data_IF_279550041407
#
_entry.id   IF_279550041407
#
_cell.length_a   1.000
_cell.length_b   1.000
_cell.length_c   1.000
_cell.angle_alpha   90.00
_cell.angle_beta   90.00
_cell.angle_gamma   90.00
#
_symmetry.space_group_name_H-M   'P 1'
#
loop_
_entity.id
_entity.type
_entity.pdbx_description
1 polymer ?
#
# COMPACT_ATOMS: atom_id res chain seq x y z
N UNK A 1 -2.20 9.88 -47.77
CA UNK A 1 -2.47 11.49 -47.59
C UNK A 1 -1.59 11.82 -48.80
N UNK A 2 -2.73 12.75 -49.40
CA UNK A 2 -2.16 13.15 -50.95
C UNK A 2 -1.54 14.38 -49.99
N UNK A 3 -0.93 15.25 -51.27
CA UNK A 3 -0.20 16.77 -50.67
C UNK A 3 -1.78 17.42 -50.44
N UNK A 4 -2.62 17.30 -50.71
CA UNK A 4 -3.68 18.66 -50.47
C UNK A 4 -4.52 17.91 -49.07
N UNK A 5 -4.51 16.65 -48.87
CA UNK A 5 -4.59 16.17 -47.26
C UNK A 5 -3.72 17.12 -46.42
N UNK A 6 -2.67 16.87 -46.81
CA UNK A 6 -1.38 17.39 -46.27
C UNK A 6 -1.75 18.61 -45.76
N UNK A 7 -2.18 19.53 -46.42
CA UNK A 7 -2.25 20.90 -46.45
C UNK A 7 -3.78 21.37 -45.73
N UNK A 8 -4.69 20.12 -45.42
CA UNK A 8 -5.84 20.66 -44.43
C UNK A 8 -5.39 19.92 -43.51
N UNK A 9 -4.24 19.13 -42.77
CA UNK A 9 -3.72 19.37 -41.62
C UNK A 9 -2.55 20.02 -41.24
N UNK A 10 -2.55 20.51 -42.40
CA UNK A 10 -1.06 22.08 -41.86
C UNK A 10 -1.87 23.31 -41.24
N UNK A 11 -3.02 23.30 -42.47
CA UNK A 11 -4.05 24.71 -42.00
C UNK A 11 -4.79 24.30 -41.47
N UNK A 12 -5.82 23.42 -40.81
CA UNK A 12 -6.76 23.35 -39.58
C UNK A 12 -7.79 22.89 -39.99
N UNK A 13 -8.01 23.02 -41.65
CA UNK A 13 -9.11 23.04 -42.64
C UNK A 13 -9.77 22.26 -41.69
N UNK A 14 -11.13 21.77 -41.49
CA UNK A 14 -11.99 20.82 -41.26
C UNK A 14 -11.53 20.03 -40.10
N UNK A 15 -11.08 20.53 -38.67
CA UNK A 15 -10.53 19.54 -37.88
C UNK A 15 -11.29 18.20 -37.24
N UNK A 16 -12.24 18.24 -38.15
CA UNK A 16 -13.27 16.55 -37.40
C UNK A 16 -12.51 15.88 -38.42
N UNK A 17 -12.34 16.09 -39.98
CA UNK A 17 -11.74 14.94 -40.61
C UNK A 17 -10.44 15.33 -40.92
N UNK A 18 -9.82 16.23 -40.54
CA UNK A 18 -8.47 16.19 -40.62
C UNK A 18 -7.45 16.76 -39.17
N UNK A 19 -7.84 16.26 -37.96
CA UNK A 19 -7.68 16.63 -36.67
C UNK A 19 -5.93 16.68 -36.89
N UNK A 20 -5.71 17.40 -35.67
CA UNK A 20 -4.63 17.03 -34.95
C UNK A 20 -4.11 17.53 -33.86
N UNK A 21 -4.75 16.54 -32.94
CA UNK A 21 -4.98 16.20 -31.49
C UNK A 21 -3.79 15.98 -30.94
N UNK A 22 -3.03 17.28 -29.60
CA UNK A 22 -2.12 16.71 -28.41
C UNK A 22 -2.91 16.05 -27.82
N UNK A 23 -2.85 14.62 -27.46
CA UNK A 23 -3.36 13.94 -26.38
C UNK A 23 -2.96 13.74 -25.42
N UNK A 24 -1.86 14.52 -25.19
CA UNK A 24 -0.98 14.41 -23.73
C UNK A 24 -1.00 15.57 -23.01
N UNK A 25 -1.43 16.79 -24.04
CA UNK A 25 -1.71 18.22 -23.41
C UNK A 25 -3.45 17.89 -23.06
N UNK A 26 -4.12 17.29 -23.98
CA UNK A 26 -5.49 17.39 -23.42
C UNK A 26 -5.58 16.64 -22.11
N UNK A 27 -4.71 15.52 -22.16
CA UNK A 27 -5.21 14.61 -20.80
C UNK A 27 -4.74 15.10 -19.66
N UNK A 28 -3.65 16.05 -19.29
CA UNK A 28 -2.64 16.16 -18.40
C UNK A 28 -2.98 17.53 -18.24
N UNK A 29 -2.76 18.48 -17.13
CA UNK A 29 -2.85 19.42 -16.34
C UNK A 29 -1.83 19.86 -15.67
N UNK A 30 -1.24 21.14 -15.56
CA UNK A 30 0.34 21.05 -15.26
C UNK A 30 0.53 20.85 -13.87
N UNK A 31 -0.03 20.99 -12.95
CA UNK A 31 -0.42 20.86 -11.63
C UNK A 31 -1.31 19.53 -10.97
N UNK A 32 -0.66 18.86 -10.23
CA UNK A 32 -1.29 18.64 -9.17
C UNK A 32 -1.87 19.00 -7.51
N UNK A 33 -2.75 18.89 -6.87
CA UNK A 33 -2.47 19.70 -5.46
C UNK A 33 -2.04 17.98 -4.18
N UNK A 34 -1.66 18.63 -3.25
CA UNK A 34 -1.09 18.02 -2.10
C UNK A 34 -1.64 18.30 -1.04
N UNK A 35 -2.48 18.06 -0.33
CA UNK A 35 -2.54 18.80 1.32
C UNK A 35 -2.12 17.69 1.64
N UNK A 36 -1.33 18.16 3.42
CA UNK A 36 -1.06 17.34 4.33
C UNK A 36 -1.20 17.97 5.68
N UNK A 37 -1.83 17.00 6.50
CA UNK A 37 -2.13 17.71 8.23
C UNK A 37 -1.60 16.70 9.09
N UNK A 38 -0.72 16.87 10.07
CA UNK A 38 -0.01 16.04 11.04
C UNK A 38 -0.17 16.77 12.50
N UNK A 39 -0.95 16.06 12.97
CA UNK A 39 -1.48 16.16 14.68
C UNK A 39 -0.33 14.91 15.18
N UNK A 40 0.27 15.92 16.55
CA UNK A 40 0.85 15.01 17.05
C UNK A 40 0.50 15.70 19.00
N UNK A 41 0.51 14.71 19.44
CA UNK A 41 -0.63 14.59 20.77
C UNK A 41 0.81 13.77 22.13
N UNK A 42 1.51 14.62 22.67
CA UNK A 42 2.34 13.62 23.64
C UNK A 42 2.32 14.05 25.05
N UNK A 43 2.05 13.59 25.85
CA UNK A 43 1.72 13.32 27.64
C UNK A 43 2.18 12.39 28.71
N UNK A 44 1.77 13.24 29.56
CA UNK A 44 1.45 11.93 30.72
C UNK A 44 2.27 12.35 32.46
N UNK A 45 2.40 11.33 32.92
CA UNK A 45 3.03 11.93 34.22
C UNK A 45 3.64 9.94 34.48
N UNK A 46 4.28 10.11 35.70
CA UNK A 46 4.85 8.88 35.82
C UNK A 46 4.06 7.70 35.73
N UNK A 47 2.47 7.68 36.23
CA UNK A 47 2.38 6.28 35.94
C UNK A 47 1.69 6.03 34.75
N UNK A 48 1.63 7.18 33.63
CA UNK A 48 0.91 7.14 32.44
C UNK A 48 1.42 7.79 31.38
N UNK A 49 1.55 7.82 30.67
CA UNK A 49 2.35 8.16 29.49
C UNK A 49 1.29 7.66 27.62
N UNK A 50 1.09 8.59 26.97
CA UNK A 50 0.63 8.31 25.78
C UNK A 50 1.75 9.43 24.62
N UNK A 51 1.58 8.87 23.30
CA UNK A 51 2.03 9.52 22.13
C UNK A 51 0.61 9.25 21.08
N UNK A 52 0.02 10.54 20.60
CA UNK A 52 -0.90 10.00 19.54
C UNK A 52 -0.70 10.83 18.45
N UNK A 53 -0.53 10.31 17.25
CA UNK A 53 -0.47 11.01 15.70
C UNK A 53 -1.53 10.58 15.09
N UNK A 54 -1.90 11.51 14.50
CA UNK A 54 -3.24 11.89 13.38
C UNK A 54 -2.77 12.29 12.13
N UNK A 55 -2.89 11.89 11.06
CA UNK A 55 -2.25 12.32 9.86
C UNK A 55 -3.58 11.98 8.68
N UNK A 56 -4.11 13.14 7.92
CA UNK A 56 -4.54 13.73 7.42
C UNK A 56 -4.03 13.91 5.85
N UNK A 57 -3.66 12.74 4.32
CA UNK A 57 -3.26 13.41 3.40
C UNK A 57 -4.15 13.07 2.32
N UNK A 58 -4.18 14.22 1.29
CA UNK A 58 -5.43 14.11 0.07
C UNK A 58 -4.18 14.67 -1.24
N UNK A 59 -4.05 13.67 -2.46
CA UNK A 59 -3.09 14.13 -3.51
C UNK A 59 -3.95 14.03 -4.77
N UNK A 60 -4.27 14.63 -5.22
CA UNK A 60 -5.13 14.65 -6.53
C UNK A 60 -4.53 14.34 -7.54
N UNK A 61 -4.22 13.33 -8.68
CA UNK A 61 -4.07 13.64 -9.91
C UNK A 61 -3.63 14.90 -10.82
N UNK A 62 -3.31 14.37 -12.33
CA UNK A 62 -3.30 15.66 -13.01
C UNK A 62 -3.77 15.12 -14.08
N UNK A 63 -5.25 14.37 -14.32
CA UNK A 63 -5.92 14.25 -15.45
C UNK A 63 -6.63 15.62 -15.47
N UNK A 64 -6.97 15.63 -16.82
CA UNK A 64 -8.23 16.90 -17.57
C UNK A 64 -9.52 15.75 -17.80
N UNK A 65 -10.89 16.26 -17.98
CA UNK A 65 -11.92 16.13 -18.49
C UNK A 65 -12.54 14.97 -17.47
N UNK A 66 -12.48 15.45 -16.01
CA UNK A 66 -12.55 14.18 -15.46
C UNK A 66 -14.11 14.09 -14.67
N UNK A 67 -14.48 15.89 -14.86
CA UNK A 67 -15.70 16.05 -14.15
C UNK A 67 -17.11 15.98 -15.43
N UNK A 68 -16.65 15.65 -16.39
CA UNK A 68 -17.47 15.93 -17.58
C UNK A 68 -19.05 15.01 -17.33
N UNK A 69 -19.41 14.05 -16.66
CA UNK A 69 -20.48 13.48 -16.06
C UNK A 69 -20.73 13.70 -14.92
N UNK A 70 -22.12 14.56 -14.45
CA UNK A 70 -22.82 14.58 -12.97
C UNK A 70 -22.54 13.82 -12.42
N UNK A 71 -22.55 12.73 -12.98
CA UNK A 71 -22.60 11.61 -11.99
C UNK A 71 -21.49 10.95 -11.32
N UNK A 72 -20.37 11.43 -11.46
CA UNK A 72 -18.64 11.14 -10.82
C UNK A 72 -17.83 11.80 -11.43
N UNK A 73 -16.96 12.08 -10.56
CA UNK A 73 -15.76 12.50 -11.18
C UNK A 73 -14.61 11.63 -10.97
N UNK A 74 -13.87 11.61 -12.45
CA UNK A 74 -13.19 9.83 -12.65
C UNK A 74 -11.44 10.40 -12.28
N UNK A 75 -11.06 11.73 -11.69
CA UNK A 75 -9.81 12.13 -11.23
C UNK A 75 -9.24 11.39 -10.49
N UNK A 76 -7.63 11.27 -10.76
CA UNK A 76 -6.75 9.92 -9.47
C UNK A 76 -7.26 10.69 -8.68
N UNK A 77 -7.29 10.27 -7.14
CA UNK A 77 -7.17 11.15 -5.87
C UNK A 77 -6.64 9.67 -4.81
N UNK A 78 -5.40 9.91 -4.13
CA UNK A 78 -5.41 9.45 -3.05
C UNK A 78 -5.57 9.85 -1.75
N UNK A 79 -6.53 9.34 -0.77
CA UNK A 79 -6.97 9.72 0.57
C UNK A 79 -6.47 9.15 1.59
N UNK A 80 -5.63 9.49 2.23
CA UNK A 80 -5.25 8.71 3.55
C UNK A 80 -5.34 9.12 4.98
N UNK A 81 -5.88 8.26 5.70
CA UNK A 81 -5.97 8.76 7.18
C UNK A 81 -5.59 8.00 8.12
N UNK A 82 -4.25 8.47 8.62
CA UNK A 82 -4.09 7.43 10.04
C UNK A 82 -3.84 8.30 10.99
N UNK A 83 -4.27 7.05 12.21
CA UNK A 83 -4.61 7.10 13.92
C UNK A 83 -3.80 6.54 14.50
N UNK A 84 -2.48 6.81 14.79
CA UNK A 84 -1.76 5.91 15.82
C UNK A 84 -1.82 6.54 17.38
N UNK A 85 -1.71 5.84 18.53
CA UNK A 85 -1.63 5.70 19.37
C UNK A 85 -1.18 4.88 20.43
N UNK A 86 -0.20 5.49 21.31
CA UNK A 86 0.96 4.32 22.00
C UNK A 86 0.52 5.20 23.55
N UNK A 87 -0.06 3.96 24.56
CA UNK A 87 -0.32 4.36 25.75
C UNK A 87 0.38 3.28 26.55
N UNK A 88 1.70 3.38 27.68
CA UNK A 88 2.31 3.39 28.32
C UNK A 88 1.69 3.17 30.09
N UNK A 89 1.12 2.37 30.53
CA UNK A 89 0.23 2.53 32.23
C UNK A 89 1.35 1.59 32.85
N UNK A 90 1.80 2.41 34.14
CA UNK A 90 2.48 1.27 35.12
C UNK A 90 0.98 1.11 36.24
N UNK A 91 0.27 0.09 35.82
CA UNK A 91 -0.67 -0.28 37.05
C UNK A 91 -0.04 -0.72 38.43
N UNK A 92 0.85 -0.87 38.97
CA UNK A 92 1.57 -0.87 40.09
C UNK A 92 3.10 -0.26 39.82
N UNK A 93 3.79 -0.66 41.02
CA UNK A 93 4.94 -0.52 41.09
C UNK A 93 6.05 -1.36 39.67
N UNK A 94 5.50 -2.42 39.81
CA UNK A 94 5.67 -3.58 39.22
C UNK A 94 5.25 -4.05 38.02
N UNK A 95 4.17 -3.62 37.78
CA UNK A 95 3.27 -4.05 36.45
C UNK A 95 3.48 -2.73 35.62
N UNK A 96 3.46 -3.23 34.20
CA UNK A 96 3.50 -2.23 33.17
C UNK A 96 2.37 -2.64 32.05
N UNK A 97 1.32 -1.65 31.71
CA UNK A 97 0.62 -2.13 30.89
C UNK A 97 0.78 -1.16 29.38
N UNK A 98 0.76 -1.57 28.43
CA UNK A 98 1.58 -1.16 27.01
C UNK A 98 0.37 -1.64 26.04
N UNK A 99 -0.42 -0.59 25.36
CA UNK A 99 -1.38 -0.43 24.38
C UNK A 99 -1.15 0.54 23.03
N UNK A 100 -0.73 -0.26 22.04
CA UNK A 100 -0.25 -0.22 21.01
C UNK A 100 -1.68 0.28 19.73
N UNK A 101 -2.36 0.41 19.11
CA UNK A 101 -3.32 1.48 18.36
C UNK A 101 -2.41 1.85 16.70
N UNK A 102 -3.08 0.88 15.70
CA UNK A 102 -3.02 1.76 14.49
C UNK A 102 -3.78 1.77 13.24
N UNK A 103 -5.06 2.43 13.45
CA UNK A 103 -5.92 2.77 12.19
C UNK A 103 -5.46 3.55 11.59
N UNK A 104 -5.59 2.57 9.96
CA UNK A 104 -5.29 3.72 8.76
C UNK A 104 -6.52 3.11 7.66
N UNK A 105 -7.31 4.31 7.00
CA UNK A 105 -8.06 4.59 6.28
C UNK A 105 -6.87 4.95 5.08
N UNK A 106 -6.96 3.93 3.91
CA UNK A 106 -6.81 4.70 2.20
C UNK A 106 -7.53 4.36 1.73
N UNK A 107 -7.85 5.21 0.57
CA UNK A 107 -8.96 5.66 -0.22
C UNK A 107 -7.91 5.69 -1.59
N UNK A 108 -7.96 4.79 -2.48
CA UNK A 108 -7.56 5.42 -4.19
C UNK A 108 -8.72 5.21 -5.34
N UNK A 109 -9.20 6.44 -5.43
CA UNK A 109 -9.92 6.55 -6.72
C UNK A 109 -9.04 7.17 -8.03
N UNK A 110 -9.75 6.40 -9.21
CA UNK A 110 -9.33 6.26 -10.95
C UNK A 110 -10.24 6.09 -11.78
N UNK A 111 -9.92 6.59 -13.15
CA UNK A 111 -10.44 6.37 -13.90
C UNK A 111 -10.85 4.72 -14.15
N UNK A 112 -12.08 4.62 -14.71
CA UNK A 112 -12.60 2.91 -14.84
C UNK A 112 -10.77 1.79 -15.77
N UNK A 113 -10.39 2.86 -16.81
CA UNK A 113 -9.36 2.23 -17.57
C UNK A 113 -8.23 2.19 -16.42
N UNK A 114 -7.24 1.15 -16.81
CA UNK A 114 -6.03 0.74 -15.95
C UNK A 114 -5.23 2.38 -16.38
N UNK A 115 -4.17 2.85 -15.24
CA UNK A 115 -3.37 3.47 -15.72
C UNK A 115 -2.32 3.48 -16.80
N UNK A 116 -2.34 2.69 -16.63
CA UNK A 116 -1.02 1.85 -18.13
C UNK A 116 -1.80 2.10 -19.22
N UNK A 117 -2.81 1.02 -19.19
CA UNK A 117 -3.68 0.85 -20.61
C UNK A 117 -3.84 2.84 -21.28
N UNK A 118 -3.88 3.69 -20.56
CA UNK A 118 -4.55 5.26 -20.41
C UNK A 118 -3.29 5.85 -21.28
N UNK A 119 -2.50 5.62 -20.27
CA UNK A 119 -1.01 5.94 -20.79
C UNK A 119 -0.62 5.52 -21.88
N UNK A 120 -0.87 4.12 -22.33
CA UNK A 120 -0.01 3.49 -23.43
C UNK A 120 -1.08 4.23 -24.75
N UNK A 121 -2.55 4.17 -24.48
CA UNK A 121 -3.42 4.80 -26.02
C UNK A 121 -3.03 6.52 -25.81
N UNK A 122 -2.80 7.34 -24.89
CA UNK A 122 -2.33 8.34 -24.89
C UNK A 122 -0.73 8.92 -25.87
N UNK A 123 0.09 7.12 -25.43
CA UNK A 123 1.48 7.73 -26.35
C UNK A 123 1.30 6.97 -27.81
N UNK A 124 0.06 6.45 -27.83
CA UNK A 124 -0.10 5.02 -29.18
C UNK A 124 -1.00 5.89 -30.04
N UNK A 125 -1.53 6.41 -29.44
CA UNK A 125 -2.78 7.21 -30.45
C UNK A 125 -1.71 8.78 -31.17
N UNK A 126 -1.93 8.27 -32.78
CA UNK A 126 -1.27 9.62 -33.32
C UNK A 126 -2.03 10.36 -33.69
N UNK A 127 -1.28 11.92 -33.64
CA UNK A 127 -2.05 13.24 -33.46
C UNK A 127 -3.28 13.05 -34.61
N UNK A 128 -3.16 12.88 -35.79
CA UNK A 128 -3.83 12.84 -36.90
C UNK A 128 -5.17 11.60 -36.99
N UNK A 129 -5.06 10.92 -36.00
CA UNK A 129 -5.84 9.33 -36.09
C UNK A 129 -7.49 10.05 -35.91
N UNK A 130 -7.97 10.76 -35.49
CA UNK A 130 -9.33 11.31 -35.02
C UNK A 130 -9.46 12.10 -34.14
N UNK A 131 -10.71 12.92 -34.29
CA UNK A 131 -11.09 14.62 -33.14
C UNK A 131 -11.16 13.46 -31.94
N UNK A 132 -11.42 14.60 -30.63
CA UNK A 132 -11.39 14.36 -29.33
C UNK A 132 -12.95 13.66 -29.80
N UNK A 133 -13.86 14.79 -30.34
CA UNK A 133 -15.23 14.35 -30.96
C UNK A 133 -15.77 14.99 -32.06
N UNK A 134 -16.47 14.28 -32.48
CA UNK A 134 -17.31 14.26 -33.80
C UNK A 134 -18.06 15.77 -33.39
N UNK A 135 -18.40 16.27 -35.03
CA UNK A 135 -19.60 16.75 -35.27
C UNK A 135 -20.70 16.67 -34.68
N UNK A 136 -21.09 15.52 -34.33
CA UNK A 136 -22.26 15.05 -33.59
C UNK A 136 -22.22 14.69 -31.81
N UNK A 137 -21.30 14.97 -31.89
CA UNK A 137 -20.72 14.98 -30.56
C UNK A 137 -20.51 13.95 -29.92
N UNK A 138 -20.47 12.93 -30.57
CA UNK A 138 -19.39 11.74 -30.09
C UNK A 138 -18.08 11.38 -30.02
N UNK A 139 -17.64 10.63 -29.32
CA UNK A 139 -16.48 10.06 -29.30
C UNK A 139 -15.56 9.93 -30.76
N UNK A 140 -14.80 10.41 -31.07
CA UNK A 140 -13.78 9.94 -32.39
C UNK A 140 -13.09 9.05 -31.95
N UNK A 141 -13.11 7.73 -33.39
CA UNK A 141 -12.24 6.87 -33.20
C UNK A 141 -12.07 6.32 -34.33
N UNK A 142 -10.89 5.05 -34.95
CA UNK A 142 -10.90 4.69 -36.02
C UNK A 142 -11.65 3.06 -35.65
N UNK A 143 -11.14 2.44 -37.50
CA UNK A 143 -11.16 0.71 -36.92
C UNK A 143 -10.29 -0.20 -36.63
N UNK A 144 -8.99 0.72 -36.40
CA UNK A 144 -7.69 -0.01 -36.13
C UNK A 144 -7.64 0.77 -34.56
N UNK A 145 -7.76 1.94 -34.10
CA UNK A 145 -8.48 3.15 -32.63
C UNK A 145 -9.47 2.90 -32.43
N UNK A 146 -10.21 1.74 -31.69
CA UNK A 146 -11.83 1.56 -31.41
C UNK A 146 -11.86 1.81 -30.10
N UNK A 147 -10.62 3.18 -29.87
CA UNK A 147 -11.10 3.53 -28.29
C UNK A 147 -10.44 5.21 -28.36
N UNK A 148 -11.16 5.92 -27.11
CA UNK A 148 -10.91 7.18 -27.01
C UNK A 148 -10.36 7.73 -26.41
N UNK A 149 -8.72 8.65 -26.30
CA UNK A 149 -7.65 8.42 -24.46
C UNK A 149 -8.75 9.48 -23.45
N UNK A 150 -9.20 10.56 -24.33
CA UNK A 150 -10.08 11.45 -23.45
C UNK A 150 -11.61 10.86 -22.85
N UNK A 151 -11.91 9.87 -23.71
CA UNK A 151 -13.38 9.19 -23.45
C UNK A 151 -12.93 7.74 -22.15
N UNK A 152 -12.04 7.32 -22.48
CA UNK A 152 -11.25 6.89 -21.29
C UNK A 152 -11.51 7.25 -20.19
N UNK A 153 -10.69 8.33 -19.55
CA UNK A 153 -10.70 9.23 -18.66
C UNK A 153 -12.11 9.89 -18.15
N UNK A 154 -13.06 10.79 -18.69
CA UNK A 154 -14.13 11.01 -19.14
C UNK A 154 -15.34 10.41 -18.56
N UNK A 155 -15.58 9.20 -19.05
CA UNK A 155 -16.81 8.40 -19.98
C UNK A 155 -16.96 6.75 -19.38
N UNK A 156 -15.37 6.29 -19.34
CA UNK A 156 -16.06 5.08 -18.67
C UNK A 156 -15.64 4.86 -17.28
N UNK A 157 -16.09 5.55 -16.08
CA UNK A 157 -16.58 5.55 -15.46
C UNK A 157 -15.41 5.51 -14.52
N UNK A 158 -15.57 5.03 -13.19
CA UNK A 158 -14.45 5.12 -11.82
C UNK A 158 -14.19 3.76 -11.21
N UNK A 159 -12.58 3.74 -10.79
CA UNK A 159 -12.91 2.20 -9.77
C UNK A 159 -12.65 3.06 -8.45
N UNK A 160 -12.87 2.64 -7.42
CA UNK A 160 -12.52 3.24 -6.00
C UNK A 160 -11.73 2.18 -4.83
N UNK A 161 -10.52 1.94 -5.01
CA UNK A 161 -9.88 0.90 -3.63
C UNK A 161 -9.92 1.83 -2.61
N UNK A 162 -11.04 0.61 -1.51
CA UNK A 162 -10.48 1.47 -0.37
C UNK A 162 -10.09 0.40 0.26
N UNK A 163 -8.53 0.38 1.11
CA UNK A 163 -8.05 -0.52 2.52
C UNK A 163 -8.47 0.49 3.67
N UNK A 164 -8.92 -0.87 4.98
CA UNK A 164 -8.42 -0.51 6.06
C UNK A 164 -7.48 -1.74 6.75
N UNK A 165 -6.89 -0.46 7.44
CA UNK A 165 -6.02 -1.28 8.41
C UNK A 165 -6.35 -1.27 9.65
N UNK A 166 -6.35 -2.43 10.50
CA UNK A 166 -6.39 -2.21 11.88
C UNK A 166 -5.07 -2.98 12.32
N UNK A 167 -4.31 -2.33 13.26
CA UNK A 167 -3.34 -2.61 14.28
C UNK A 167 -3.33 -3.04 15.41
N UNK A 168 -3.36 -3.53 16.40
CA UNK A 168 -3.35 -3.41 18.23
C UNK A 168 -2.75 -4.67 18.61
N UNK A 169 -2.12 -4.20 19.73
CA UNK A 169 -1.46 -5.19 20.59
C UNK A 169 -1.26 -4.40 21.46
N UNK A 170 -1.29 -5.42 22.95
CA UNK A 170 -1.32 -4.97 23.91
C UNK A 170 -0.68 -5.94 24.96
N UNK A 171 0.12 -5.49 25.61
CA UNK A 171 1.42 -6.21 26.53
C UNK A 171 1.53 -5.75 27.87
N UNK A 172 1.18 -6.71 28.53
CA UNK A 172 1.72 -6.75 30.16
C UNK A 172 2.71 -7.61 30.46
N UNK A 173 3.08 -6.50 31.00
CA UNK A 173 4.66 -6.98 31.78
C UNK A 173 4.88 -6.49 33.20
N UNK A 174 5.02 -7.63 33.65
CA UNK A 174 5.10 -8.08 35.26
C UNK A 174 6.85 -8.14 35.86
N UNK A 175 7.31 -6.74 36.89
CA UNK A 175 8.64 -7.10 37.06
C UNK A 175 8.59 -8.14 38.74
N UNK A 176 9.58 -9.16 38.59
CA UNK A 176 9.18 -10.33 39.69
C UNK A 176 10.63 -10.31 40.24
N UNK A 177 11.17 -9.02 40.27
CA UNK A 177 12.08 -8.77 41.86
C UNK A 177 12.03 -8.88 42.81
N UNK A 178 10.45 -9.64 43.32
CA UNK A 178 10.20 -10.21 44.86
C UNK A 178 11.18 -11.68 44.78
N UNK A 179 11.55 -12.18 43.69
CA UNK A 179 12.03 -13.15 43.44
C UNK A 179 13.24 -13.48 43.31
N UNK A 180 13.93 -12.46 42.34
CA UNK A 180 15.03 -12.55 42.02
C UNK A 180 15.23 -11.48 41.38
N UNK A 181 16.61 -10.29 41.47
CA UNK A 181 16.36 -8.91 40.56
C UNK A 181 16.81 -9.42 39.26
N UNK A 182 15.83 -8.48 38.20
CA UNK A 182 15.86 -8.97 36.68
C UNK A 182 15.10 -9.48 36.27
N UNK A 183 14.13 -10.64 36.94
CA UNK A 183 13.29 -11.45 36.71
C UNK A 183 11.83 -10.73 35.78
N UNK A 184 11.48 -11.19 34.86
CA UNK A 184 9.99 -10.73 34.69
C UNK A 184 8.90 -11.59 33.62
N UNK A 185 8.12 -11.51 34.00
CA UNK A 185 6.94 -12.09 32.83
C UNK A 185 5.96 -10.66 31.60
N UNK A 186 6.04 -11.55 30.84
CA UNK A 186 5.84 -10.45 29.86
C UNK A 186 4.43 -11.30 28.94
N UNK A 187 2.94 -10.71 28.42
CA UNK A 187 2.24 -11.44 27.52
C UNK A 187 1.78 -10.72 26.56
N UNK A 188 1.91 -10.22 25.64
CA UNK A 188 1.31 -9.87 23.99
C UNK A 188 0.56 -10.48 23.85
N UNK A 189 -1.06 -9.81 23.28
CA UNK A 189 -1.56 -10.24 22.58
C UNK A 189 -1.68 -8.81 21.44
N UNK A 190 -1.97 -9.82 19.94
CA UNK A 190 -1.99 -8.98 19.16
C UNK A 190 -2.53 -9.26 18.16
N UNK A 191 -3.74 -8.43 17.12
CA UNK A 191 -4.78 -8.52 15.84
C UNK A 191 -4.35 -8.29 14.92
N UNK A 192 -4.29 -8.18 14.00
CA UNK A 192 -3.81 -7.11 12.74
C UNK A 192 -5.27 -7.64 11.87
N UNK A 193 -6.11 -6.68 10.92
CA UNK A 193 -6.88 -7.08 10.05
C UNK A 193 -6.65 -5.77 9.27
N UNK A 194 -6.82 -6.37 8.03
CA UNK A 194 -5.98 -5.45 6.70
C UNK A 194 -7.10 -6.30 5.75
N UNK A 195 -7.86 -4.80 5.22
CA UNK A 195 -9.49 -5.34 4.29
C UNK A 195 -9.74 -4.49 2.85
N UNK A 196 -9.24 -5.21 1.88
CA UNK A 196 -9.27 -4.23 0.44
C UNK A 196 -10.85 -4.31 -0.41
N UNK A 197 -11.40 -3.27 -0.25
CA UNK A 197 -12.85 -3.17 -0.91
C UNK A 197 -12.10 -2.49 -2.66
N UNK A 198 -13.11 -2.82 -3.45
CA UNK A 198 -13.44 -2.42 -4.80
C UNK A 198 -14.75 -2.06 -5.17
N UNK A 199 -15.05 -0.80 -4.94
CA UNK A 199 -16.32 -0.20 -6.07
C UNK A 199 -15.44 0.53 -7.42
N UNK A 200 -16.94 -0.61 -8.23
CA UNK A 200 -16.56 0.17 -9.39
C UNK A 200 -17.95 0.53 -9.91
N UNK A 201 -17.71 1.82 -10.54
CA UNK A 201 -18.72 2.21 -11.34
C UNK A 201 -18.33 2.30 -12.66
N UNK A 202 -19.06 1.24 -14.23
CA UNK A 202 -18.11 1.33 -14.86
C UNK A 202 -19.41 1.16 -16.33
N UNK A 203 -19.03 1.48 -17.12
CA UNK A 203 -19.49 1.59 -18.64
C UNK A 203 -18.89 1.78 -19.96
N UNK A 204 -19.44 1.23 -20.89
CA UNK A 204 -18.99 0.96 -22.74
C UNK A 204 -19.29 2.01 -22.52
N UNK A 205 -18.53 3.47 -23.43
CA UNK A 205 -19.12 4.06 -24.56
C UNK A 205 -19.22 4.04 -25.82
N UNK A 206 -19.87 4.23 -26.68
CA UNK A 206 -19.34 4.09 -28.53
C UNK A 206 -19.11 5.38 -29.04
N UNK A 207 -18.08 4.91 -30.03
CA UNK A 207 -17.27 5.99 -30.93
C UNK A 207 -17.81 6.18 -32.01
N UNK A 208 -17.31 6.97 -33.08
CA UNK A 208 -17.95 7.50 -34.11
C UNK A 208 -16.59 7.62 -35.02
N UNK A 209 -16.26 6.80 -35.77
CA UNK A 209 -16.31 6.88 -36.98
C UNK A 209 -15.89 8.29 -38.38
N UNK A 210 -15.20 8.92 -38.51
CA UNK A 210 -16.16 9.70 -39.99
C UNK A 210 -14.85 9.55 -40.52
N UNK A 211 -14.84 9.55 -41.94
CA UNK A 211 -14.46 9.07 -43.14
C UNK A 211 -14.47 10.47 -44.12
N UNK A 212 -13.50 11.12 -44.74
CA UNK A 212 -13.81 11.93 -45.82
C UNK A 212 -14.33 11.58 -46.92
N UNK A 213 -15.32 12.39 -47.59
CA UNK A 213 -16.19 11.67 -49.21
C UNK A 213 -15.12 13.25 -49.82
N UNK A 214 -13.91 12.70 -50.87
CA UNK A 214 -13.29 13.90 -51.93
C UNK A 214 -13.83 13.74 -53.01
N UNK A 215 -13.72 14.27 -54.17
CA UNK A 215 -13.33 14.53 -55.43
C UNK A 215 -12.20 13.98 -56.01
N UNK A 216 -11.99 14.20 -57.18
CA UNK A 216 -10.92 13.78 -58.42
C UNK A 216 -9.87 14.37 -57.72
N UNK A 217 -9.50 15.82 -57.33
CA UNK A 217 -8.80 17.07 -57.06
C UNK A 217 -8.59 17.33 -55.53
N UNK A 218 -8.87 15.94 -54.68
CA UNK A 218 -9.22 15.91 -53.25
C UNK A 218 -10.00 16.76 -52.23
N UNK A 219 -11.13 17.73 -52.75
CA UNK A 219 -11.68 18.80 -52.42
C UNK A 219 -12.42 17.74 -51.45
N UNK A 220 -13.18 18.64 -50.71
CA UNK A 220 -13.85 17.68 -49.17
C UNK A 220 -15.50 18.28 -50.18
N UNK A 221 -16.32 16.77 -50.19
CA UNK A 221 -17.19 16.45 -50.88
C UNK A 221 -18.22 16.26 -49.76
N UNK A 222 -17.84 16.10 -48.64
CA UNK A 222 -18.55 15.43 -47.34
C UNK A 222 -18.23 14.58 -46.13
N UNK A 223 -18.72 13.90 -45.62
CA UNK A 223 -18.05 13.30 -44.91
C UNK A 223 -19.00 11.91 -44.39
N UNK A 224 -18.73 10.50 -44.30
CA UNK A 224 -19.76 9.02 -43.66
C UNK A 224 -19.28 9.03 -42.32
N UNK A 225 -20.46 8.50 -41.83
CA UNK A 225 -20.27 8.05 -40.39
C UNK A 225 -20.11 6.80 -40.17
N UNK A 226 -19.56 6.46 -39.15
CA UNK A 226 -19.98 5.12 -38.74
C UNK A 226 -19.79 4.64 -37.06
N UNK A 227 -21.05 3.82 -36.74
CA UNK A 227 -20.51 4.39 -35.53
C UNK A 227 -19.82 3.16 -34.84
N UNK A 228 -19.29 2.94 -33.61
CA UNK A 228 -18.38 1.60 -33.13
C UNK A 228 -18.52 1.45 -31.69
N UNK A 229 -18.61 0.75 -31.73
CA UNK A 229 -18.92 -0.43 -30.10
C UNK A 229 -20.47 0.57 -30.07
N UNK A 230 -20.78 -0.20 -28.58
CA UNK A 230 -22.01 -0.06 -28.07
C UNK A 230 -22.16 1.06 -26.51
N UNK A 231 -22.55 1.80 -26.40
CA UNK A 231 -22.87 2.51 -25.47
C UNK A 231 -23.57 1.43 -23.86
N UNK A 232 -23.33 1.16 -22.88
CA UNK A 232 -24.22 0.66 -22.02
C UNK A 232 -24.38 1.84 -20.52
N UNK A 233 -24.91 1.24 -19.71
CA UNK A 233 -25.77 1.83 -18.35
C UNK A 233 -24.69 1.73 -17.28
N UNK A 234 -24.34 2.59 -16.66
CA UNK A 234 -23.44 2.88 -15.51
C UNK A 234 -23.95 1.60 -14.54
N UNK A 235 -23.31 0.75 -15.11
CA UNK A 235 -22.72 -0.46 -13.88
C UNK A 235 -22.42 -0.39 -12.31
N UNK A 236 -23.08 -1.25 -11.60
CA UNK A 236 -22.37 -0.85 -10.18
C UNK A 236 -22.20 -2.24 -9.44
N UNK A 237 -20.90 -2.20 -9.23
CA UNK A 237 -19.95 -3.51 -8.51
C UNK A 237 -18.99 -3.60 -7.43
N UNK A 238 -19.34 -3.68 -6.41
CA UNK A 238 -18.40 -3.58 -4.97
C UNK A 238 -18.13 -5.19 -4.81
N UNK A 239 -17.03 -5.27 -4.36
CA UNK A 239 -16.19 -6.96 -3.95
C UNK A 239 -15.08 -6.28 -2.68
N UNK A 240 -15.07 -7.08 -2.10
CA UNK A 240 -13.99 -7.58 -0.89
C UNK A 240 -13.23 -8.60 -1.71
N UNK A 241 -11.87 -7.88 -1.99
CA UNK A 241 -10.88 -8.17 -3.07
C UNK A 241 -9.70 -9.18 -1.93
N UNK A 242 -9.50 -8.86 -0.90
CA UNK A 242 -8.51 -9.41 0.14
C UNK A 242 -8.67 -8.81 1.73
N UNK A 243 -9.21 -9.58 2.52
CA UNK A 243 -9.27 -9.54 3.82
C UNK A 243 -7.83 -10.51 4.35
N UNK A 244 -7.24 -9.96 5.24
CA UNK A 244 -6.01 -10.90 5.48
C UNK A 244 -5.99 -10.44 6.99
N UNK A 245 -6.26 -11.23 8.20
CA UNK A 245 -6.55 -11.12 9.98
C UNK A 245 -5.20 -12.14 9.94
N UNK A 246 -4.14 -11.33 11.12
CA UNK A 246 -3.22 -11.99 11.68
C UNK A 246 -3.73 -12.06 13.69
N UNK A 247 -3.56 -12.78 14.29
CA UNK A 247 -3.99 -13.06 15.52
C UNK A 247 -2.56 -13.47 16.13
N UNK A 248 -1.85 -13.12 16.88
CA UNK A 248 -1.00 -13.20 17.88
C UNK A 248 -1.37 -13.75 19.50
N UNK A 249 0.01 -14.64 20.17
CA UNK A 249 0.09 -14.83 21.37
C UNK A 249 1.26 -14.90 21.72
N UNK A 250 1.89 -14.48 22.37
CA UNK A 250 3.62 -14.04 22.67
C UNK A 250 3.50 -14.17 24.55
N UNK A 251 3.79 -14.67 25.07
CA UNK A 251 3.91 -15.04 26.65
C UNK A 251 6.04 -15.04 26.65
N UNK A 252 6.58 -14.55 27.64
CA UNK A 252 7.69 -14.43 27.66
C UNK A 252 8.11 -14.15 29.37
N UNK A 253 9.36 -15.31 30.12
CA UNK A 253 9.54 -15.20 30.84
C UNK A 253 11.05 -14.44 30.63
N UNK A 254 11.53 -13.85 31.37
CA UNK A 254 12.97 -13.15 31.02
C UNK A 254 13.64 -12.75 32.25
N UNK A 255 15.07 -12.67 32.20
CA UNK A 255 15.92 -12.49 33.29
C UNK A 255 17.07 -11.44 32.66
N UNK A 256 17.22 -10.81 33.12
CA UNK A 256 17.99 -9.63 32.87
C UNK A 256 18.95 -8.85 34.26
N UNK A 257 20.14 -9.29 33.97
CA UNK A 257 21.29 -9.20 35.17
C UNK A 257 22.54 -8.60 34.96
N UNK A 258 22.87 -7.73 35.47
CA UNK A 258 24.57 -7.53 35.50
C UNK A 258 24.68 -7.49 36.87
N UNK A 259 25.94 -8.62 36.94
CA UNK A 259 26.52 -8.60 38.27
C UNK A 259 28.06 -8.79 38.57
N UNK A 260 28.51 -7.78 38.68
CA UNK A 260 30.06 -8.02 38.85
C UNK A 260 30.16 -7.20 37.60
N UNK A 261 31.15 -8.48 36.86
CA UNK A 261 31.71 -8.79 36.02
C UNK A 261 30.59 -9.49 34.77
N UNK A 262 29.82 -10.01 35.11
CA UNK A 262 28.87 -10.95 34.47
C UNK A 262 27.50 -10.34 34.25
N UNK A 263 27.32 -10.16 32.70
CA UNK A 263 25.85 -9.21 32.56
C UNK A 263 25.67 -10.62 31.63
N UNK A 264 24.03 -10.95 31.96
CA UNK A 264 23.29 -12.26 31.33
C UNK A 264 22.00 -12.01 31.35
N UNK A 265 21.71 -11.90 29.92
CA UNK A 265 19.89 -11.95 29.52
C UNK A 265 19.62 -13.25 28.86
N UNK A 266 18.56 -13.59 29.79
CA UNK A 266 18.23 -15.10 29.47
C UNK A 266 16.20 -15.10 29.16
N UNK A 267 16.27 -15.48 28.38
CA UNK A 267 14.22 -15.56 27.91
C UNK A 267 13.78 -16.46 27.33
N UNK A 268 12.95 -17.69 28.12
CA UNK A 268 12.05 -18.39 27.26
C UNK A 268 10.47 -17.84 26.93
N UNK A 269 10.39 -18.08 25.71
CA UNK A 269 9.26 -17.86 24.96
C UNK A 269 8.96 -18.30 24.14
N UNK A 270 7.15 -18.47 23.94
CA UNK A 270 6.04 -19.18 23.85
C UNK A 270 5.45 -18.18 22.93
N UNK A 271 5.37 -18.71 21.57
CA UNK A 271 4.56 -17.79 20.61
C UNK A 271 3.56 -17.89 19.77
N UNK A 272 2.40 -18.16 19.80
CA UNK A 272 1.42 -18.59 18.40
C UNK A 272 0.91 -17.90 17.79
N UNK A 273 1.03 -18.05 16.53
CA UNK A 273 0.85 -17.33 15.65
C UNK A 273 -0.59 -17.60 14.64
N UNK A 274 -1.74 -17.04 13.90
CA UNK A 274 -2.67 -16.91 13.51
C UNK A 274 -2.48 -16.34 12.20
N UNK A 275 -3.10 -16.61 11.09
CA UNK A 275 -3.13 -15.87 9.59
C UNK A 275 -4.09 -16.38 8.93
N UNK A 276 -5.14 -15.94 9.05
CA UNK A 276 -6.66 -16.05 7.95
C UNK A 276 -6.17 -15.32 6.54
N UNK A 277 -5.95 -15.84 5.30
CA UNK A 277 -5.81 -14.95 4.35
C UNK A 277 -7.06 -15.65 3.27
N UNK A 278 -8.34 -14.63 2.61
CA UNK A 278 -9.20 -14.53 1.64
C UNK A 278 -10.14 -16.00 2.43
N UNK A 279 -10.64 -16.35 3.75
CA UNK A 279 -11.38 -17.18 4.06
C UNK A 279 -10.74 -18.06 5.22
N UNK A 280 -11.41 -19.10 5.45
CA UNK A 280 -10.57 -20.27 6.70
C UNK A 280 -10.03 -20.63 6.12
N UNK A 281 -10.17 -21.69 4.93
CA UNK A 281 -9.53 -22.40 4.11
C UNK A 281 -8.05 -22.29 3.87
N UNK A 282 -7.78 -21.08 3.98
CA UNK A 282 -6.04 -20.40 3.57
C UNK A 282 -5.65 -20.12 5.47
N UNK A 283 -6.09 -20.88 6.04
CA UNK A 283 -5.66 -20.38 7.83
C UNK A 283 -4.29 -21.20 7.82
N UNK A 284 -3.19 -20.27 8.10
CA UNK A 284 -1.86 -20.52 8.28
C UNK A 284 -1.85 -20.47 9.96
N UNK A 285 -0.93 -21.16 10.82
CA UNK A 285 -1.14 -21.87 12.36
C UNK A 285 0.48 -22.38 12.22
N UNK A 286 1.05 -21.21 13.48
CA UNK A 286 2.88 -22.02 13.58
C UNK A 286 2.47 -21.19 15.22
N UNK A 287 3.34 -22.09 15.73
CA UNK A 287 4.02 -22.57 17.56
C UNK A 287 5.39 -22.42 17.57
N UNK A 288 5.40 -22.06 18.28
CA UNK A 288 7.51 -21.77 18.75
C UNK A 288 7.43 -21.72 20.35
N UNK A 289 8.45 -22.64 20.41
CA UNK A 289 8.63 -22.20 22.11
C UNK A 289 10.53 -22.37 22.02
N UNK A 290 10.98 -21.18 22.16
CA UNK A 290 12.62 -20.77 21.88
C UNK A 290 12.72 -20.52 23.25
N UNK A 291 14.13 -20.80 23.66
CA UNK A 291 15.42 -20.19 24.82
C UNK A 291 16.29 -18.98 24.14
N UNK A 292 16.30 -17.57 24.49
CA UNK A 292 17.90 -17.52 23.98
C UNK A 292 18.42 -17.03 25.46
N UNK A 293 20.00 -16.97 25.55
CA UNK A 293 20.89 -17.18 26.54
C UNK A 293 22.04 -15.75 25.69
N UNK A 294 22.00 -15.08 26.44
CA UNK A 294 23.40 -14.07 26.24
C UNK A 294 24.14 -13.92 27.35
N UNK A 295 25.26 -14.22 27.13
CA UNK A 295 26.21 -14.10 28.17
C UNK A 295 27.07 -13.45 27.93
N UNK A 296 27.83 -12.47 28.80
CA UNK A 296 28.51 -11.44 29.00
C UNK A 296 29.92 -11.52 29.38
N UNK A 297 30.83 -11.44 29.52
CA UNK A 297 32.16 -11.67 30.36
C UNK A 297 32.98 -10.24 30.32
N UNK A 298 32.74 -9.19 31.13
CA UNK A 298 33.70 -8.08 31.43
C UNK A 298 33.66 -7.07 30.74
N UNK A 299 32.25 -7.21 29.08
CA UNK A 299 32.42 -6.91 28.30
C UNK A 299 33.65 -7.13 27.05
N UNK A 300 34.38 -8.39 27.50
CA UNK A 300 35.10 -8.92 26.78
C UNK A 300 34.39 -10.28 25.73
N UNK A 301 34.57 -10.92 26.40
CA UNK A 301 33.82 -12.55 25.84
C UNK A 301 32.01 -12.49 25.76
N UNK A 302 31.33 -12.83 24.75
CA UNK A 302 30.32 -12.74 24.34
C UNK A 302 29.84 -14.45 24.38
N UNK A 303 28.83 -14.60 24.84
CA UNK A 303 28.31 -16.10 24.18
C UNK A 303 26.77 -16.11 24.11
N UNK A 304 26.31 -16.07 22.44
CA UNK A 304 24.68 -16.25 22.53
C UNK A 304 24.11 -17.80 22.12
N UNK A 305 23.01 -18.08 22.86
CA UNK A 305 22.82 -19.28 22.57
C UNK A 305 21.58 -19.44 22.11
N UNK A 306 20.81 -19.83 21.03
CA UNK A 306 19.47 -19.96 20.61
C UNK A 306 18.86 -21.45 20.53
N UNK A 307 18.12 -21.89 21.27
CA UNK A 307 17.33 -23.39 20.87
C UNK A 307 15.96 -23.01 20.58
N UNK A 308 15.24 -23.54 18.87
CA UNK A 308 13.79 -23.02 18.99
C UNK A 308 13.33 -24.48 18.47
N UNK A 309 12.47 -24.70 19.18
CA UNK A 309 11.23 -25.39 18.66
C UNK A 309 9.99 -25.36 18.18
N UNK A 310 10.09 -24.97 16.84
CA UNK A 310 8.62 -24.74 15.90
C UNK A 310 8.21 -25.75 15.33
N UNK A 311 6.86 -25.49 15.15
CA UNK A 311 5.82 -25.90 14.22
C UNK A 311 5.22 -25.12 13.34
N UNK A 312 4.59 -25.79 12.33
CA UNK A 312 3.46 -25.16 11.54
C UNK A 312 2.63 -26.42 11.39
N UNK A 313 1.18 -25.38 10.86
CA UNK A 313 -0.10 -26.49 10.39
C UNK A 313 -0.37 -26.41 9.36
N UNK A 314 0.75 -26.10 8.31
CA UNK A 314 0.54 -26.39 6.83
C UNK A 314 1.51 -27.62 6.48
N UNK A 315 2.35 -28.41 7.32
CA UNK A 315 2.95 -29.99 7.22
C UNK A 315 2.08 -30.96 7.79
N UNK A 316 2.15 -32.26 7.22
CA UNK A 316 1.45 -33.23 7.73
C UNK A 316 1.86 -33.48 8.90
N UNK A 317 0.88 -34.24 9.88
CA UNK A 317 0.63 -34.50 11.11
C UNK A 317 2.40 -35.42 11.49
N UNK A 318 3.18 -35.35 12.14
CA UNK A 318 4.36 -36.01 12.88
C UNK A 318 5.72 -35.10 12.17
N UNK A 319 5.62 -34.24 11.24
CA UNK A 319 6.31 -33.53 10.48
C UNK A 319 6.24 -32.08 11.11
N UNK A 320 5.37 -31.38 11.79
CA UNK A 320 4.82 -30.21 12.07
C UNK A 320 6.32 -29.73 12.70
N UNK A 321 6.90 -30.13 13.51
CA UNK A 321 7.66 -29.58 14.51
C UNK A 321 9.02 -30.15 14.62
N UNK A 322 10.11 -29.18 14.38
CA UNK A 322 10.98 -29.21 14.46
C UNK A 322 12.11 -28.32 15.66
N UNK A 323 13.90 -28.74 15.71
CA UNK A 323 14.05 -28.08 16.44
C UNK A 323 15.62 -27.15 15.33
N UNK A 324 15.89 -25.90 16.07
CA UNK A 324 16.48 -24.84 15.55
C UNK A 324 17.89 -24.41 15.90
N UNK A 325 18.64 -24.98 16.60
CA UNK A 325 19.88 -25.04 17.80
C UNK A 325 20.18 -23.60 16.82
N UNK A 326 21.22 -22.53 17.52
CA UNK A 326 22.19 -21.91 16.68
C UNK A 326 23.06 -20.93 18.22
N UNK A 327 24.38 -20.83 18.01
CA UNK A 327 25.02 -20.61 19.10
C UNK A 327 26.22 -19.25 18.15
N UNK A 328 26.27 -18.73 18.80
CA UNK A 328 27.09 -17.61 18.21
C UNK A 328 28.32 -17.36 19.50
N UNK A 329 29.56 -16.75 19.24
CA UNK A 329 30.61 -16.72 20.04
C UNK A 329 31.30 -15.32 19.73
N UNK A 330 31.50 -13.91 20.53
CA UNK A 330 32.22 -13.02 20.47
C UNK A 330 33.33 -12.57 21.36
N UNK A 331 34.05 -12.22 20.57
CA UNK A 331 35.66 -11.55 21.60
C UNK A 331 35.65 -9.89 21.04
N UNK A 332 35.68 -8.86 22.01
CA UNK A 332 35.99 -7.87 21.93
C UNK A 332 37.27 -7.42 22.19
N UNK A 333 38.33 -7.51 21.28
CA UNK A 333 39.90 -7.50 21.70
C UNK A 333 40.19 -6.45 22.31
N UNK A 334 39.52 -5.36 21.48
CA UNK A 334 39.58 -3.71 22.22
C UNK A 334 39.87 -3.57 23.65
N UNK A 335 39.02 -4.76 24.19
CA UNK A 335 38.92 -4.29 25.73
C UNK A 335 39.65 -5.34 26.79
N UNK A 336 40.68 -5.80 26.12
CA UNK A 336 41.50 -6.45 26.50
C UNK A 336 42.62 -5.72 27.13
N UNK A 337 43.16 -6.33 28.28
CA UNK A 337 44.45 -5.25 28.85
C UNK A 337 45.91 -4.79 28.20
N UNK A 338 45.88 -5.59 27.28
CA UNK A 338 46.84 -5.09 26.39
C UNK A 338 46.27 -4.35 25.64
N UNK A 339 45.38 -4.43 24.88
CA UNK A 339 44.82 -2.86 23.76
C UNK A 339 44.48 -1.54 24.03
N UNK A 340 43.62 -1.81 25.73
CA UNK A 340 42.86 -0.64 26.30
C UNK A 340 43.35 0.67 25.97
N UNK A 341 44.37 1.07 26.07
CA UNK A 341 45.15 2.18 25.40
C UNK A 341 45.85 2.22 24.35
N UNK A 342 45.09 1.26 22.98
CA UNK A 342 45.56 1.65 21.59
C UNK A 342 44.90 2.58 20.77
N UNK A 343 45.43 3.65 19.96
CA UNK A 343 44.91 4.55 19.77
C UNK A 343 44.05 3.97 18.41
N UNK A 344 44.69 3.42 18.17
CA UNK A 344 44.09 2.67 16.49
C UNK A 344 42.50 2.13 16.95
N UNK A 345 42.90 0.87 17.77
CA UNK A 345 41.70 -0.06 17.87
C UNK A 345 40.49 0.30 19.21
N UNK A 346 39.84 0.89 18.51
CA UNK A 346 38.72 0.97 19.46
C UNK A 346 37.21 -0.11 19.57
#
# INVERSE_FOLDING_TARGET
YSPRELEYFRDGTNPELYPNVDWQNMAYRDYAMKHQVDFQFKGGSDRFKYYTTVTYANVSGLLNHTDMFSLYNSQLSNVQMNVRTNFDVKVTKSTILKLNLLVRLKEQKRPATAPSTLVQRLFDTPSAAFPVQTGTGAWGSTSVYNYNPIADIADRGTVKAIRRTLLADMTLRQELDFVTPGLYAEVTVAYDNMANYNDQRTRNYSCEMVTPVLDAEDNILGCTRQSLGTASELGWNSALNNLEMYSSLYGRIGYDRTFGKHAVDAQLVYEQLARVRNGRNSTMKRQSLYGVVSYDYDSRYNVDAVVNWSGTAVLAKGSRFNVYPAIGLGWTVSNESFLKNNPVIT
#
